data_IF_881073407423
#
_entry.id   IF_881073407423
#
_cell.length_a   1.000
_cell.length_b   1.000
_cell.length_c   1.000
_cell.angle_alpha   90.00
_cell.angle_beta   90.00
_cell.angle_gamma   90.00
#
_symmetry.space_group_name_H-M   'P 1'
#
loop_
_entity.id
_entity.type
_entity.pdbx_description
1 polymer ?
#
# COMPACT_ATOMS: atom_id res chain seq x y z
N UNK A 1 -21.91 7.71 -21.74
CA UNK A 1 -20.63 8.75 -21.42
C UNK A 1 -20.36 9.49 -20.70
N UNK A 2 -19.15 9.37 -19.79
CA UNK A 2 -18.98 9.80 -18.67
C UNK A 2 -18.19 11.22 -18.32
N UNK A 3 -18.07 12.25 -17.33
CA UNK A 3 -18.50 13.28 -17.23
C UNK A 3 -16.76 13.64 -15.99
N UNK A 4 -16.14 13.05 -16.21
CA UNK A 4 -15.07 13.59 -15.44
C UNK A 4 -13.84 13.61 -15.89
N UNK A 5 -13.08 15.22 -16.43
CA UNK A 5 -12.60 15.09 -17.09
C UNK A 5 -11.25 14.86 -17.00
N UNK A 6 -10.76 14.33 -16.11
CA UNK A 6 -9.72 13.95 -15.29
C UNK A 6 -9.34 12.45 -16.48
N UNK A 7 -10.05 11.87 -17.57
CA UNK A 7 -9.53 10.78 -17.61
C UNK A 7 -9.52 10.86 -19.06
N UNK A 8 -10.10 11.79 -19.70
CA UNK A 8 -10.69 12.00 -20.85
C UNK A 8 -9.30 12.88 -21.67
N UNK A 9 -8.14 13.16 -20.87
CA UNK A 9 -7.06 14.33 -21.12
C UNK A 9 -6.59 13.16 -22.24
N UNK A 10 -5.75 14.09 -23.20
CA UNK A 10 -4.60 13.02 -24.26
C UNK A 10 -3.62 12.65 -22.98
N UNK A 11 -3.02 13.06 -22.09
CA UNK A 11 -1.98 12.96 -21.77
C UNK A 11 -2.46 11.66 -20.87
N UNK A 12 -3.42 11.58 -20.28
CA UNK A 12 -4.08 10.08 -19.42
C UNK A 12 -4.14 8.93 -20.42
N UNK A 13 -4.14 9.52 -21.62
CA UNK A 13 -4.49 8.10 -22.85
C UNK A 13 -3.01 7.63 -23.36
N UNK A 14 -2.21 8.74 -23.57
CA UNK A 14 -0.55 8.49 -24.09
C UNK A 14 0.04 7.82 -22.84
N UNK A 15 0.10 7.78 -21.80
CA UNK A 15 0.21 7.16 -20.65
C UNK A 15 -0.37 5.67 -20.57
N UNK A 16 -1.66 5.54 -20.74
CA UNK A 16 -2.22 4.08 -20.51
C UNK A 16 -1.58 3.51 -21.69
N UNK A 17 -1.30 4.05 -23.06
CA UNK A 17 -0.75 3.25 -24.28
C UNK A 17 0.96 3.43 -24.10
N UNK A 18 1.54 4.01 -23.45
CA UNK A 18 3.20 3.83 -23.26
C UNK A 18 3.15 2.28 -22.14
N UNK A 19 2.01 2.45 -21.20
CA UNK A 19 2.04 1.09 -20.38
C UNK A 19 1.56 -0.03 -20.87
N UNK A 20 0.91 -0.13 -22.18
CA UNK A 20 0.09 -1.23 -22.93
C UNK A 20 -1.31 -1.23 -21.63
N UNK A 21 -1.84 -0.44 -21.27
CA UNK A 21 -2.53 -0.55 -20.36
C UNK A 21 -3.81 0.28 -21.04
N UNK A 22 -4.92 -0.66 -21.86
CA UNK A 22 -6.45 -0.06 -21.98
C UNK A 22 -7.05 0.87 -20.99
N UNK A 23 -7.30 1.52 -21.77
CA UNK A 23 -8.20 2.42 -20.10
C UNK A 23 -9.38 1.66 -20.82
N UNK A 24 -9.83 0.87 -20.17
CA UNK A 24 -11.11 -0.19 -20.22
C UNK A 24 -11.95 0.25 -18.68
N UNK A 25 -12.94 -0.01 -19.09
CA UNK A 25 -14.48 0.24 -18.25
C UNK A 25 -14.22 -0.32 -16.55
N UNK A 26 -12.92 -1.67 -16.90
CA UNK A 26 -13.04 -2.62 -15.58
C UNK A 26 -11.89 -1.79 -14.64
N UNK A 27 -10.89 -1.04 -15.77
CA UNK A 27 -9.99 -0.07 -14.94
C UNK A 27 -10.38 1.05 -14.52
N UNK A 28 -11.27 1.70 -14.74
CA UNK A 28 -12.07 2.28 -14.38
C UNK A 28 -12.64 2.38 -12.95
N UNK A 29 -13.49 1.61 -13.11
CA UNK A 29 -13.96 0.77 -11.62
C UNK A 29 -13.14 0.57 -10.47
N UNK A 30 -12.10 -0.50 -10.95
CA UNK A 30 -11.09 -0.47 -9.91
C UNK A 30 -10.52 0.93 -9.38
N UNK A 31 -10.31 1.63 -10.41
CA UNK A 31 -9.31 2.80 -9.70
C UNK A 31 -10.67 3.78 -9.22
N UNK A 32 -11.79 3.99 -9.69
CA UNK A 32 -12.74 4.15 -8.43
C UNK A 32 -12.82 3.81 -7.24
N UNK A 33 -13.12 2.50 -6.82
CA UNK A 33 -13.45 1.81 -5.85
C UNK A 33 -11.89 2.05 -4.90
N UNK A 34 -11.18 2.08 -5.70
CA UNK A 34 -9.34 2.32 -4.86
C UNK A 34 -9.37 3.64 -4.50
N UNK A 35 -9.93 4.46 -5.01
CA UNK A 35 -10.11 6.13 -4.95
C UNK A 35 -10.58 6.18 -3.40
N UNK A 36 -12.18 6.04 -4.16
CA UNK A 36 -13.20 6.04 -2.62
C UNK A 36 -14.37 4.86 -2.19
N UNK A 37 -13.79 4.36 -1.67
CA UNK A 37 -13.92 2.60 -1.08
C UNK A 37 -14.86 2.26 -0.52
N UNK A 38 -14.83 3.51 0.59
CA UNK A 38 -16.26 3.51 1.73
C UNK A 38 -17.39 3.92 0.79
N UNK A 39 -17.41 5.28 0.21
CA UNK A 39 -18.23 5.52 -0.33
C UNK A 39 -18.45 5.08 -1.32
N UNK A 40 -17.85 4.06 -2.28
CA UNK A 40 -18.76 3.54 -3.15
C UNK A 40 -19.35 2.11 -2.47
N UNK A 41 -18.93 1.40 -1.32
CA UNK A 41 -19.07 0.74 -0.93
C UNK A 41 -20.88 0.94 -0.07
N UNK A 42 -20.85 1.75 0.12
CA UNK A 42 -22.03 2.59 0.78
C UNK A 42 -23.17 3.03 0.44
N UNK A 43 -22.80 3.22 -0.84
CA UNK A 43 -23.90 4.00 -1.68
C UNK A 43 -24.56 2.10 -2.27
N UNK A 44 -23.32 1.67 -2.62
CA UNK A 44 -23.28 0.32 -3.32
C UNK A 44 -24.60 -0.74 -2.27
N UNK A 45 -24.54 -0.86 -0.76
CA UNK A 45 -25.42 -1.50 -0.01
C UNK A 45 -26.22 -0.30 0.07
N UNK A 46 -26.25 0.41 -0.25
CA UNK A 46 -28.13 0.90 0.26
C UNK A 46 -28.68 0.74 -0.82
N UNK A 47 -28.29 0.65 -2.48
CA UNK A 47 -28.87 0.25 -3.54
C UNK A 47 -29.51 -1.15 -3.28
N UNK A 48 -28.58 -2.03 -2.92
CA UNK A 48 -29.03 -3.02 -2.82
C UNK A 48 -29.94 -3.40 -1.83
N UNK A 49 -29.95 -2.52 -1.25
CA UNK A 49 -30.84 -2.71 0.11
C UNK A 49 -32.27 -2.18 -0.16
N UNK A 50 -32.05 -1.44 -1.20
CA UNK A 50 -33.55 -0.85 -1.72
C UNK A 50 -34.35 -1.43 -2.58
N UNK A 51 -33.32 -1.82 -3.64
CA UNK A 51 -33.69 -2.93 -4.24
C UNK A 51 -34.60 -4.22 -4.07
N UNK A 52 -33.68 -4.83 -2.92
CA UNK A 52 -33.46 -6.10 -2.40
C UNK A 52 -35.33 -6.14 -1.69
N UNK A 53 -35.26 -4.95 -0.81
CA UNK A 53 -36.37 -4.61 0.19
C UNK A 53 -37.79 -4.73 -0.66
N UNK A 54 -37.79 -3.71 -2.21
CA UNK A 54 -38.55 -3.72 -2.65
C UNK A 54 -39.27 -4.88 -3.88
N UNK A 55 -37.73 -5.82 -4.43
CA UNK A 55 -38.14 -7.09 -4.85
C UNK A 55 -38.75 -8.20 -4.32
N UNK A 56 -38.13 -7.96 -2.57
CA UNK A 56 -39.51 -9.32 -1.66
C UNK A 56 -40.51 -8.49 -1.56
N UNK A 57 -41.01 -7.19 -1.76
CA UNK A 57 -42.19 -7.14 -1.03
C UNK A 57 -43.40 -7.38 -2.43
N UNK A 58 -42.06 -7.18 -3.74
CA UNK A 58 -43.05 -7.34 -5.19
C UNK A 58 -43.39 -8.99 -5.04
N UNK A 59 -42.50 -10.05 -4.87
CA UNK A 59 -42.74 -11.18 -4.78
C UNK A 59 -43.72 -11.71 -4.02
N UNK A 60 -44.09 -11.17 -2.29
CA UNK A 60 -44.34 -11.21 -1.66
C UNK A 60 -46.12 -10.98 -1.80
N UNK A 61 -46.25 -10.05 -2.81
CA UNK A 61 -47.38 -9.13 -3.08
C UNK A 61 -48.76 -10.36 -3.81
N UNK A 62 -48.03 -11.07 -4.51
CA UNK A 62 -48.70 -12.77 -5.30
C UNK A 62 -49.49 -14.18 -3.99
N UNK A 63 -48.42 -13.60 -2.95
CA UNK A 63 -49.11 -14.60 -2.24
C UNK A 63 -50.30 -14.50 -1.27
N UNK A 64 -51.53 -14.99 -1.42
CA UNK A 64 -52.93 -14.47 -0.48
C UNK A 64 -52.83 -14.67 0.98
N UNK A 65 -51.82 -15.31 1.60
CA UNK A 65 -52.36 -15.89 3.21
C UNK A 65 -51.43 -14.87 4.14
N UNK A 66 -50.45 -13.89 3.90
CA UNK A 66 -50.38 -12.72 4.56
C UNK A 66 -48.97 -12.07 4.02
N UNK A 67 -49.65 -10.46 3.87
CA UNK A 67 -49.23 -9.20 3.23
C UNK A 67 -47.78 -9.34 3.89
N UNK A 68 -46.57 -9.32 3.40
CA UNK A 68 -45.71 -8.63 4.34
C UNK A 68 -45.61 -6.95 4.03
N UNK A 69 -46.04 -6.56 5.01
CA UNK A 69 -45.81 -5.01 5.56
C UNK A 69 -44.22 -4.26 4.55
N UNK A 70 -43.94 -3.47 4.02
CA UNK A 70 -42.75 -2.86 3.94
C UNK A 70 -41.66 -2.90 4.97
N UNK A 71 -42.23 -3.05 6.30
CA UNK A 71 -41.56 -2.94 7.20
C UNK A 71 -40.62 -4.08 7.47
N UNK A 72 -41.58 -5.41 7.16
CA UNK A 72 -40.96 -6.49 7.48
C UNK A 72 -40.31 -7.00 6.21
N UNK A 73 -40.63 -6.47 5.26
CA UNK A 73 -39.56 -6.74 3.73
C UNK A 73 -38.08 -5.97 3.94
N UNK A 74 -38.30 -5.26 4.42
CA UNK A 74 -36.95 -4.16 5.45
C UNK A 74 -36.34 -5.18 6.38
N UNK A 75 -36.79 -5.69 7.29
CA UNK A 75 -36.63 -6.62 8.28
C UNK A 75 -35.96 -7.93 7.50
N UNK A 76 -36.69 -8.45 6.71
CA UNK A 76 -36.28 -9.61 6.04
C UNK A 76 -34.93 -9.65 5.44
N UNK A 77 -34.70 -8.67 4.65
CA UNK A 77 -33.61 -8.29 4.27
C UNK A 77 -32.31 -8.11 4.60
N UNK A 78 -32.87 -7.58 5.72
CA UNK A 78 -31.33 -7.03 6.95
C UNK A 78 -30.70 -8.26 7.16
N UNK A 79 -31.88 -9.68 7.92
CA UNK A 79 -31.64 -10.61 8.50
C UNK A 79 -30.99 -11.66 7.43
N UNK A 80 -31.77 -11.52 6.12
CA UNK A 80 -30.89 -12.24 5.43
C UNK A 80 -29.66 -12.08 4.53
N UNK A 81 -29.48 -10.72 4.53
CA UNK A 81 -28.42 -10.21 4.48
C UNK A 81 -27.25 -9.80 4.53
N UNK A 82 -27.47 -9.90 6.23
CA UNK A 82 -26.19 -10.56 7.42
C UNK A 82 -26.31 -12.22 7.69
N UNK A 83 -26.81 -12.31 6.69
CA UNK A 83 -26.88 -14.23 7.39
C UNK A 83 -27.34 -14.43 8.48
N UNK A 84 -27.73 -13.46 9.29
CA UNK A 84 -28.30 -14.22 10.26
C UNK A 84 -30.03 -15.34 10.34
N UNK A 85 -30.84 -14.61 9.61
CA UNK A 85 -31.74 -15.69 9.56
C UNK A 85 -32.60 -16.09 10.44
N UNK A 86 -33.13 -15.11 11.64
CA UNK A 86 -33.96 -15.50 13.04
C UNK A 86 -35.22 -16.35 12.33
N UNK A 87 -35.77 -16.81 10.56
CA UNK A 87 -36.91 -17.01 10.55
C UNK A 87 -38.40 -16.36 10.98
N UNK A 88 -38.32 -15.90 11.59
CA UNK A 88 -39.76 -15.20 12.03
C UNK A 88 -40.47 -14.78 10.67
N UNK A 89 -40.20 -14.01 9.49
CA UNK A 89 -40.36 -14.06 8.32
C UNK A 89 -39.57 -14.95 7.15
N UNK A 90 -40.49 -15.32 6.38
CA UNK A 90 -39.95 -16.56 5.74
C UNK A 90 -41.06 -16.30 4.14
N UNK A 91 -39.94 -16.24 2.85
CA UNK A 91 -41.05 -16.05 1.54
C UNK A 91 -41.29 -17.45 1.29
N UNK A 92 -42.59 -17.43 1.11
CA UNK A 92 -43.38 -18.71 0.96
C UNK A 92 -43.51 -18.73 -0.58
N UNK A 93 -43.35 -17.82 -1.56
CA UNK A 93 -43.31 -17.80 -3.49
C UNK A 93 -41.83 -18.68 -3.41
N UNK A 94 -42.13 -19.20 -4.69
CA UNK A 94 -40.55 -19.70 -5.30
C UNK A 94 -39.59 -18.81 -5.97
N UNK A 95 -40.39 -16.89 -6.15
CA UNK A 95 -39.57 -15.76 -6.67
C UNK A 95 -39.17 -15.22 -5.42
N UNK A 96 -39.89 -15.08 -3.86
CA UNK A 96 -39.26 -15.00 -2.92
C UNK A 96 -38.19 -15.27 -2.69
N UNK A 97 -38.01 -16.86 -2.40
CA UNK A 97 -36.80 -17.63 -2.62
C UNK A 97 -36.06 -17.49 -3.19
N UNK A 98 -35.79 -17.30 -4.13
CA UNK A 98 -35.02 -17.30 -5.32
C UNK A 98 -34.15 -15.82 -5.16
N UNK A 99 -34.92 -14.37 -5.11
CA UNK A 99 -34.34 -13.51 -4.18
C UNK A 99 -33.77 -13.24 -2.97
N UNK A 100 -34.34 -14.05 -1.77
CA UNK A 100 -33.57 -14.10 -0.90
C UNK A 100 -32.16 -14.81 -0.75
N UNK A 101 -32.05 -15.97 -1.75
CA UNK A 101 -31.17 -17.13 -2.04
C UNK A 101 -29.51 -15.64 -2.43
N UNK A 102 -30.15 -15.19 -3.71
CA UNK A 102 -29.50 -14.20 -4.03
C UNK A 102 -28.68 -12.84 -3.06
N UNK A 103 -29.46 -12.57 -2.31
CA UNK A 103 -29.55 -11.57 -1.28
C UNK A 103 -28.40 -12.14 -0.50
N UNK A 104 -28.37 -13.53 0.21
CA UNK A 104 -27.26 -14.01 0.81
C UNK A 104 -26.14 -14.08 0.03
N UNK A 105 -26.14 -14.30 -1.08
CA UNK A 105 -25.00 -14.75 -1.86
C UNK A 105 -24.41 -13.24 -2.24
N UNK A 106 -25.18 -12.19 -2.23
CA UNK A 106 -24.56 -10.69 -2.35
C UNK A 106 -24.31 -10.21 -0.76
N UNK A 107 -25.05 -10.48 0.05
CA UNK A 107 -24.11 -10.15 1.76
C UNK A 107 -23.14 -11.05 1.64
N UNK A 108 -22.60 -12.17 1.25
CA UNK A 108 -21.70 -12.56 1.92
C UNK A 108 -20.52 -12.17 1.27
N UNK A 109 -20.66 -11.95 -0.38
CA UNK A 109 -19.25 -11.19 -0.79
C UNK A 109 -19.72 -9.25 -0.70
N UNK A 110 -20.64 -8.61 0.21
CA UNK A 110 -20.03 -7.43 0.12
C UNK A 110 -19.21 -7.69 1.68
N UNK A 111 -19.16 -8.36 2.89
CA UNK A 111 -19.17 -8.64 3.83
C UNK A 111 -17.49 -8.90 3.81
N UNK A 112 -17.11 -9.67 2.99
CA UNK A 112 -15.52 -9.77 2.36
C UNK A 112 -15.06 -8.61 1.98
N UNK A 113 -15.77 -7.93 0.85
CA UNK A 113 -15.32 -6.28 0.44
C UNK A 113 -15.11 -5.67 1.45
N UNK A 114 -15.93 -5.49 2.72
CA UNK A 114 -15.93 -4.72 3.26
C UNK A 114 -14.41 -4.75 4.58
N UNK A 115 -14.19 -6.21 5.07
CA UNK A 115 -13.13 -6.76 5.77
C UNK A 115 -12.43 -5.97 4.60
N UNK A 116 -11.91 -6.10 3.59
CA UNK A 116 -11.03 -5.87 2.96
C UNK A 116 -10.59 -4.75 2.69
N UNK A 117 -11.49 -3.69 2.70
CA UNK A 117 -11.72 -2.25 2.93
C UNK A 117 -11.06 -1.56 4.07
N UNK A 118 -11.72 -2.36 5.54
CA UNK A 118 -11.29 -2.03 6.62
C UNK A 118 -9.84 -2.79 6.91
N UNK A 119 -9.35 -3.75 6.61
CA UNK A 119 -7.77 -4.12 6.81
C UNK A 119 -6.96 -2.92 6.19
N UNK A 120 -6.89 -2.51 4.83
CA UNK A 120 -6.44 -1.16 4.49
C UNK A 120 -6.50 -0.01 5.11
N UNK A 121 -7.67 0.06 5.47
CA UNK A 121 -7.97 1.34 6.53
C UNK A 121 -6.83 1.57 7.82
N UNK A 122 -7.03 0.32 8.43
CA UNK A 122 -5.91 -0.24 9.63
C UNK A 122 -4.91 -0.39 9.63
N UNK A 123 -4.42 -0.56 8.18
CA UNK A 123 -2.95 -0.35 7.92
C UNK A 123 -2.49 1.23 8.32
N UNK A 124 -1.35 1.43 9.24
CA UNK A 124 -0.38 2.48 9.76
C UNK A 124 -0.08 3.22 8.43
N UNK A 125 -0.10 4.77 8.55
CA UNK A 125 0.91 5.37 7.25
C UNK A 125 2.18 5.16 7.96
N UNK A 126 3.04 5.38 6.85
CA UNK A 126 4.40 5.37 6.92
C UNK A 126 5.12 6.67 8.13
N UNK A 127 4.13 7.91 8.41
CA UNK A 127 4.38 8.36 9.21
C UNK A 127 4.29 8.34 10.83
N UNK A 128 2.94 7.68 10.82
CA UNK A 128 2.03 7.47 11.66
C UNK A 128 3.36 5.75 12.78
N UNK A 129 3.71 4.91 11.55
CA UNK A 129 4.41 4.15 12.25
C UNK A 129 5.99 4.13 12.43
N UNK A 130 6.11 5.31 11.83
CA UNK A 130 7.58 5.84 12.46
C UNK A 130 7.26 6.62 13.29
N UNK A 131 6.53 7.28 13.97
CA UNK A 131 6.53 8.23 15.35
C UNK A 131 5.53 7.41 16.42
N UNK A 132 4.99 6.14 15.85
CA UNK A 132 4.70 4.74 16.60
C UNK A 132 5.94 3.96 17.47
N UNK A 133 7.38 3.54 16.10
CA UNK A 133 8.15 3.18 16.54
C UNK A 133 9.39 3.69 17.42
N UNK A 134 9.53 5.09 17.17
CA UNK A 134 10.39 6.21 17.96
C UNK A 134 9.65 5.87 19.46
N UNK A 135 7.99 6.10 19.86
CA UNK A 135 7.86 5.96 20.88
C UNK A 135 8.22 4.97 21.77
N UNK A 136 7.47 4.17 20.73
CA UNK A 136 8.32 2.43 21.24
C UNK A 136 9.74 2.27 22.26
N UNK A 137 10.53 3.01 21.11
CA UNK A 137 12.14 2.85 21.48
C UNK A 137 12.48 3.67 22.60
N UNK A 138 11.59 4.98 23.14
CA UNK A 138 12.21 5.90 23.79
C UNK A 138 11.11 5.03 25.42
N UNK A 139 10.23 4.38 25.13
CA UNK A 139 9.88 3.39 26.30
C UNK A 139 10.60 2.15 26.64
N UNK A 140 10.96 1.01 25.70
CA UNK A 140 11.76 0.38 25.86
C UNK A 140 12.81 0.56 26.61
N UNK A 141 13.94 2.16 26.13
CA UNK A 141 15.02 2.62 26.57
C UNK A 141 14.88 2.72 27.93
N UNK A 142 13.73 3.28 28.29
CA UNK A 142 13.36 3.89 29.82
C UNK A 142 13.09 2.54 30.73
N UNK A 143 12.34 1.57 30.04
CA UNK A 143 12.27 0.33 30.79
C UNK A 143 13.68 -0.91 30.89
N UNK A 144 14.74 -0.60 29.88
CA UNK A 144 16.04 -1.37 30.05
C UNK A 144 16.82 -0.54 31.21
N UNK A 145 17.03 0.90 31.15
CA UNK A 145 17.15 1.53 32.65
C UNK A 145 16.78 0.86 33.87
N UNK A 146 14.90 1.08 34.14
CA UNK A 146 14.56 -0.18 34.87
C UNK A 146 15.22 -1.02 35.77
N UNK A 147 14.46 -1.69 34.62
CA UNK A 147 15.63 -3.33 35.01
C UNK A 147 17.11 -3.48 34.87
N UNK A 148 17.35 -2.39 34.44
CA UNK A 148 19.16 -2.80 34.72
C UNK A 148 19.30 -2.31 36.40
N UNK A 149 18.62 -1.40 36.87
CA UNK A 149 18.72 -1.08 38.04
C UNK A 149 18.50 -2.03 38.89
N UNK A 150 16.56 -3.00 39.07
CA UNK A 150 16.78 -3.37 39.25
C UNK A 150 17.63 -4.96 39.50
N UNK A 151 18.30 -5.49 38.43
CA UNK A 151 18.77 -6.30 38.59
C UNK A 151 20.44 -6.00 39.67
N UNK A 152 20.80 -4.73 39.28
CA UNK A 152 21.80 -4.69 39.92
C UNK A 152 21.41 -4.68 41.51
N UNK A 153 20.73 -3.78 41.56
CA UNK A 153 19.89 -3.59 43.15
C UNK A 153 19.94 -5.29 43.67
N UNK A 154 19.40 -6.50 43.27
CA UNK A 154 18.70 -7.83 43.69
C UNK A 154 20.51 -8.97 43.89
N UNK A 155 21.07 -7.97 42.63
CA UNK A 155 22.76 -8.81 42.52
C UNK A 155 23.54 -8.16 43.59
N UNK A 156 23.30 -6.68 44.50
CA UNK A 156 24.05 -6.46 45.72
C UNK A 156 23.06 -6.99 46.78
N UNK A 157 21.81 -6.76 46.73
CA UNK A 157 21.02 -7.49 47.98
C UNK A 157 21.44 -9.03 48.20
N UNK A 158 21.86 -9.99 46.92
CA UNK A 158 22.17 -11.36 46.89
C UNK A 158 23.77 -11.09 47.98
N UNK A 159 24.63 -10.05 47.57
CA UNK A 159 25.97 -10.22 47.71
C UNK A 159 26.26 -9.73 49.19
N UNK A 160 25.39 -8.91 49.50
CA UNK A 160 25.38 -8.60 51.16
C UNK A 160 24.80 -9.80 51.91
N UNK A 161 23.92 -10.51 51.74
CA UNK A 161 22.83 -11.63 52.27
C UNK A 161 24.08 -12.82 52.74
N UNK A 162 24.67 -13.02 51.05
CA UNK A 162 26.45 -13.65 51.12
C UNK A 162 27.30 -13.70 52.48
N UNK A 163 27.39 -12.34 52.56
CA UNK A 163 28.60 -11.59 53.59
C UNK A 163 28.42 -11.79 54.56
N UNK A 164 26.69 -11.68 54.97
CA UNK A 164 26.29 -12.50 56.61
C UNK A 164 25.65 -13.27 57.16
N UNK A 165 26.60 -14.58 55.93
CA UNK A 165 26.04 -15.50 56.34
C UNK A 165 25.00 -16.32 56.41
N UNK A 166 23.63 -15.92 55.68
CA UNK A 166 22.66 -16.09 55.75
C UNK A 166 22.96 -17.42 54.95
N UNK A 167 21.58 -18.63 55.42
CA UNK A 167 21.56 -19.67 54.87
C UNK A 167 20.51 -19.20 53.45
N UNK A 168 21.57 -20.11 52.24
CA UNK A 168 20.76 -20.41 51.21
C UNK A 168 19.89 -20.33 51.00
N UNK A 169 19.27 -21.75 52.23
CA UNK A 169 17.88 -22.01 52.31
C UNK A 169 17.16 -21.05 52.64
N UNK A 170 17.29 -20.13 53.44
CA UNK A 170 16.34 -19.00 53.94
C UNK A 170 15.33 -18.88 52.64
N UNK A 171 13.87 -18.32 53.15
CA UNK A 171 12.77 -18.13 52.09
C UNK A 171 13.21 -17.02 51.95
N UNK A 172 13.94 -16.02 53.11
CA UNK A 172 14.38 -14.52 52.64
C UNK A 172 15.41 -14.55 51.00
N UNK A 173 16.17 -15.82 51.13
CA UNK A 173 17.59 -15.58 50.03
C UNK A 173 16.50 -15.98 48.78
N UNK A 174 16.14 -16.92 48.81
CA UNK A 174 15.23 -17.62 47.53
C UNK A 174 14.21 -16.46 47.07
N UNK A 175 13.32 -16.11 48.05
CA UNK A 175 12.78 -14.40 47.22
C UNK A 175 14.02 -13.68 46.36
N UNK A 176 14.89 -13.45 46.90
CA UNK A 176 16.03 -12.25 46.29
C UNK A 176 16.40 -13.02 45.10
N UNK A 177 16.84 -14.42 45.09
CA UNK A 177 17.21 -15.26 43.83
C UNK A 177 16.10 -14.74 42.90
N UNK A 178 15.04 -15.43 43.35
CA UNK A 178 14.07 -15.56 41.94
C UNK A 178 13.86 -14.15 41.36
N UNK A 179 13.83 -12.72 42.37
CA UNK A 179 13.51 -11.57 41.68
C UNK A 179 14.74 -11.17 40.97
N UNK A 180 15.59 -11.79 41.11
CA UNK A 180 16.87 -11.52 40.47
C UNK A 180 16.82 -12.27 39.17
N UNK A 181 16.88 -13.66 39.14
CA UNK A 181 16.20 -13.96 37.87
C UNK A 181 15.05 -13.67 36.90
N UNK A 182 13.99 -13.30 37.66
CA UNK A 182 12.71 -12.69 36.83
C UNK A 182 13.48 -11.65 36.42
N UNK A 183 14.09 -10.04 36.64
CA UNK A 183 14.82 -9.17 36.37
C UNK A 183 15.66 -9.49 35.09
N UNK A 184 16.41 -10.27 35.29
CA UNK A 184 17.64 -10.84 34.63
C UNK A 184 16.75 -11.21 33.15
N UNK A 185 15.61 -11.89 33.12
CA UNK A 185 15.05 -12.24 32.22
C UNK A 185 14.01 -11.63 31.13
N UNK A 186 13.31 -10.65 32.06
CA UNK A 186 12.74 -9.39 31.89
C UNK A 186 13.98 -8.60 31.21
N UNK A 187 15.14 -8.29 31.23
CA UNK A 187 15.92 -7.50 30.89
C UNK A 187 16.56 -7.92 29.46
N UNK A 188 16.30 -9.53 29.05
CA UNK A 188 16.75 -9.99 28.32
C UNK A 188 15.65 -9.77 26.71
N UNK A 189 14.38 -9.92 27.55
CA UNK A 189 13.09 -9.78 26.76
C UNK A 189 13.13 -8.39 26.05
N UNK A 190 13.72 -7.36 27.55
CA UNK A 190 13.13 -5.79 26.25
C UNK A 190 14.31 -5.92 25.87
N UNK A 191 15.67 -6.17 25.83
CA UNK A 191 16.88 -6.26 24.86
C UNK A 191 16.56 -7.08 23.42
N UNK A 192 15.80 -8.17 23.18
CA UNK A 192 15.14 -8.75 22.17
C UNK A 192 13.99 -8.34 21.67
N UNK A 193 13.46 -7.14 22.17
CA UNK A 193 12.55 -6.09 21.75
C UNK A 193 12.98 -4.76 20.82
N UNK A 194 14.24 -5.09 21.59
CA UNK A 194 15.01 -3.23 21.18
C UNK A 194 15.66 -3.84 19.86
N UNK A 195 16.32 -4.92 19.96
CA UNK A 195 16.58 -5.44 18.46
C UNK A 195 16.13 -5.73 17.06
N UNK A 196 14.45 -6.14 17.38
CA UNK A 196 13.42 -6.38 16.83
C UNK A 196 12.45 -5.12 15.94
N UNK A 197 13.26 -4.00 17.00
CA UNK A 197 12.61 -2.29 16.42
C UNK A 197 13.68 -2.00 15.54
N UNK A 198 14.68 -1.97 15.94
CA UNK A 198 16.06 -1.73 15.51
C UNK A 198 16.03 -2.43 13.91
N UNK A 199 15.90 -3.68 13.82
CA UNK A 199 15.92 -4.41 12.54
C UNK A 199 14.71 -3.77 11.48
N UNK A 200 13.67 -3.30 12.09
CA UNK A 200 12.46 -2.99 11.66
C UNK A 200 12.89 -1.32 11.16
N UNK A 201 13.63 -0.82 11.33
CA UNK A 201 13.80 0.80 11.22
C UNK A 201 14.96 0.19 10.61
N UNK A 202 15.85 -0.53 10.44
CA UNK A 202 16.84 -0.39 9.12
C UNK A 202 16.14 -1.18 8.34
N UNK A 203 15.25 -1.78 8.07
CA UNK A 203 14.69 -2.34 6.97
C UNK A 203 14.28 -1.05 5.82
N UNK A 204 13.42 -0.17 6.87
CA UNK A 204 12.62 0.87 6.18
C UNK A 204 14.13 1.94 6.12
N UNK A 205 15.32 2.04 6.51
CA UNK A 205 16.55 3.01 5.83
C UNK A 205 16.92 2.26 4.75
N UNK A 206 17.36 0.80 4.86
CA UNK A 206 17.58 0.83 3.43
C UNK A 206 16.98 0.92 2.68
N UNK A 207 15.84 0.96 2.07
CA UNK A 207 14.82 1.59 1.09
C UNK A 207 15.21 2.99 0.96
N UNK A 208 15.43 3.67 1.70
CA UNK A 208 15.58 4.99 1.64
C UNK A 208 16.77 5.37 1.02
N UNK A 209 17.80 4.63 1.65
CA UNK A 209 19.19 4.58 1.21
C UNK A 209 19.70 3.92 -0.14
N UNK A 210 18.84 3.34 -0.40
CA UNK A 210 18.39 2.52 -2.03
C UNK A 210 17.98 3.79 -3.19
N UNK A 211 16.94 4.38 -2.51
CA UNK A 211 16.46 5.49 -3.20
C UNK A 211 17.27 6.77 -3.67
N UNK A 212 18.08 6.91 -2.51
CA UNK A 212 19.33 8.22 -2.32
C UNK A 212 20.47 7.91 -3.23
N UNK A 213 20.69 6.68 -3.20
CA UNK A 213 21.63 5.98 -4.02
C UNK A 213 21.50 6.01 -5.75
N UNK A 214 20.11 5.65 -5.60
CA UNK A 214 19.77 5.68 -7.53
C UNK A 214 19.42 7.19 -7.57
N UNK A 215 19.33 7.84 -7.17
CA UNK A 215 18.91 9.35 -6.86
C UNK A 215 20.38 10.30 -7.44
N UNK A 216 21.33 9.45 -6.78
CA UNK A 216 22.64 10.39 -7.22
C UNK A 216 23.19 9.83 -8.58
N UNK A 217 23.18 8.36 -8.45
CA UNK A 217 23.28 7.43 -10.22
C UNK A 217 22.72 7.98 -11.16
N UNK A 218 21.76 8.26 -10.90
CA UNK A 218 20.94 9.38 -12.06
C UNK A 218 21.01 10.61 -11.98
N UNK A 219 21.46 11.37 -11.94
CA UNK A 219 21.65 12.69 -11.83
C UNK A 219 23.58 12.11 -12.33
N UNK A 220 24.11 11.80 -11.99
CA UNK A 220 25.52 11.21 -12.71
C UNK A 220 25.40 10.89 -14.31
N UNK A 221 24.11 10.16 -14.39
CA UNK A 221 23.84 9.58 -15.51
C UNK A 221 23.39 11.02 -16.77
N UNK A 222 22.49 11.43 -16.11
CA UNK A 222 22.13 12.62 -16.73
C UNK A 222 23.02 13.70 -17.28
N UNK A 223 23.85 13.66 -16.45
CA UNK A 223 25.36 14.61 -16.51
C UNK A 223 26.18 13.98 -17.64
N UNK A 224 26.39 13.11 -17.35
CA UNK A 224 27.03 12.09 -19.28
C UNK A 224 26.21 12.31 -20.02
N UNK A 225 25.20 12.61 -20.40
CA UNK A 225 24.37 12.06 -21.20
C UNK A 225 24.39 14.16 -21.71
N UNK A 226 24.51 14.20 -21.00
CA UNK A 226 24.68 16.39 -21.79
C UNK A 226 26.06 16.22 -21.91
N UNK A 227 27.10 16.04 -21.12
CA UNK A 227 28.21 15.98 -21.63
C UNK A 227 28.10 15.10 -23.40
N UNK A 228 27.46 14.25 -23.56
CA UNK A 228 27.75 13.32 -24.87
C UNK A 228 27.00 14.14 -25.47
N UNK A 229 25.89 14.84 -25.85
CA UNK A 229 25.03 15.61 -26.10
C UNK A 229 25.97 16.67 -26.99
N UNK A 230 26.81 17.23 -26.07
CA UNK A 230 27.62 18.78 -26.39
C UNK A 230 28.86 18.10 -27.23
N UNK A 231 28.96 16.48 -27.41
CA UNK A 231 29.78 16.51 -27.94
C UNK A 231 29.35 15.64 -29.42
N UNK A 232 28.63 15.61 -29.33
CA UNK A 232 27.76 15.02 -30.70
C UNK A 232 27.81 16.17 -31.44
N UNK A 233 26.89 17.18 -31.10
CA UNK A 233 26.73 18.39 -31.57
C UNK A 233 28.09 19.12 -31.99
N UNK A 234 28.94 19.10 -31.00
CA UNK A 234 30.14 19.23 -31.88
C UNK A 234 31.06 18.67 -33.09
N UNK A 235 30.42 16.90 -33.04
CA UNK A 235 30.88 16.18 -34.22
C UNK A 235 30.03 16.66 -35.45
N UNK A 236 28.78 16.96 -35.29
CA UNK A 236 27.68 17.33 -36.32
C UNK A 236 28.22 18.71 -36.93
N UNK A 237 28.61 19.65 -35.78
CA UNK A 237 29.63 20.92 -36.43
C UNK A 237 30.88 20.31 -37.22
N UNK A 238 31.53 19.65 -37.34
CA UNK A 238 32.39 19.41 -37.55
C UNK A 238 32.19 18.64 -39.25
N UNK A 239 31.31 17.52 -39.29
CA UNK A 239 30.79 16.93 -40.17
C UNK A 239 29.93 18.18 -41.02
N UNK A 240 29.62 19.26 -40.77
CA UNK A 240 29.12 20.17 -42.21
C UNK A 240 30.15 20.48 -41.93
N UNK A 241 31.49 21.31 -41.68
CA UNK A 241 32.38 22.15 -42.03
C UNK A 241 32.84 21.36 -43.41
N UNK A 242 33.17 19.59 -43.02
CA UNK A 242 34.00 18.50 -44.10
C UNK A 242 33.07 18.57 -45.15
N UNK A 243 31.81 18.54 -45.17
CA UNK A 243 31.10 18.11 -46.21
C UNK A 243 31.00 19.54 -46.80
N UNK A 244 30.63 20.82 -46.40
CA UNK A 244 31.44 22.05 -46.93
C UNK A 244 32.62 22.47 -47.77
N UNK A 245 33.55 21.66 -47.05
CA UNK A 245 35.11 21.72 -48.08
C UNK A 245 34.51 20.80 -49.16
N UNK A 246 33.72 19.50 -49.01
CA UNK A 246 34.17 18.46 -50.10
C UNK A 246 33.17 19.26 -51.22
N UNK A 247 32.37 19.85 -51.05
CA UNK A 247 31.37 20.90 -51.93
C UNK A 247 32.34 21.45 -52.75
N UNK A 248 33.28 22.33 -51.81
CA UNK A 248 34.22 23.05 -52.36
C UNK A 248 35.32 22.74 -53.37
N UNK A 249 36.31 21.30 -52.98
CA UNK A 249 36.87 20.78 -53.68
C UNK A 249 36.55 20.66 -55.34
N UNK A 250 35.00 19.68 -54.80
CA UNK A 250 34.18 19.06 -56.12
C UNK A 250 33.48 20.52 -56.91
N UNK A 251 33.74 21.80 -56.57
CA UNK A 251 33.36 22.77 -57.26
C UNK A 251 34.32 23.27 -58.40
N UNK A 252 35.71 23.15 -57.82
CA UNK A 252 36.94 23.75 -58.25
C UNK A 252 37.37 22.18 -59.06
N UNK A 253 37.29 20.88 -59.11
CA UNK A 253 37.70 20.32 -59.98
C UNK A 253 36.50 20.11 -61.29
N UNK A 254 35.15 20.56 -60.99
CA UNK A 254 34.61 21.27 -61.89
C UNK A 254 34.65 22.40 -62.91
N UNK A 255 35.34 23.36 -62.53
CA UNK A 255 36.10 24.52 -63.07
C UNK A 255 37.27 24.41 -63.87
N UNK A 256 38.13 23.14 -63.35
CA UNK A 256 39.61 22.96 -64.15
C UNK A 256 38.87 21.58 -64.97
N UNK A 257 37.77 20.95 -64.75
CA UNK A 257 37.80 19.93 -66.11
C UNK A 257 36.83 20.94 -67.64
N UNK A 258 36.46 22.49 -66.76
CA UNK A 258 35.91 23.01 -67.79
C UNK A 258 36.59 23.70 -68.59
N UNK A 259 37.77 24.35 -67.62
CA UNK A 259 39.29 24.88 -68.10
C UNK A 259 40.08 23.61 -69.32
N UNK A 260 40.16 22.40 -68.71
CA UNK A 260 40.54 21.62 -69.80
C UNK A 260 39.77 21.43 -70.96
N UNK A 261 38.34 21.56 -70.70
CA UNK A 261 37.57 21.38 -71.94
C UNK A 261 37.47 22.81 -72.83
N UNK A 262 37.77 23.57 -72.46
CA UNK A 262 38.25 24.76 -73.31
C UNK A 262 39.35 25.37 -73.95
N UNK A 263 40.08 24.62 -73.65
CA UNK A 263 41.80 24.02 -74.15
C UNK A 263 41.90 23.11 -75.17
N UNK A 264 40.86 21.92 -75.05
CA UNK A 264 40.92 20.91 -75.61
C UNK A 264 39.77 21.42 -77.45
N UNK A 265 39.42 22.50 -77.65
CA UNK A 265 38.62 23.06 -78.99
C UNK A 265 39.39 24.56 -79.35
#
# INVERSE_FOLDING_TARGET
MFHSPLFRNTSSRSVGYLNKVSIDYFFLIKAYLQQWPTRCLTIFCITVFLIGSWSLRACSYSSTDEHLTMQNAMWLFVITFTTVGYGDFTPSTYCGRTIAAMIALVGVLSTALLISVLAQKLVMDRWEKYVHNFVLDIELSKNRKIQAANVIKFVLKRWCMKKRNISTKSMQYLQVERQLNHSITLLHKIKRQQGQLVDKCVDQIDLIAIQRQTSTQTHDATQQIKIMKVKMDKMDEKLAKMNANINNTMSDVKKILTMLNKISK
#
